data_IF_565095035744
#
_entry.id   IF_565095035744
#
_cell.length_a   1.000
_cell.length_b   1.000
_cell.length_c   1.000
_cell.angle_alpha   90.00
_cell.angle_beta   90.00
_cell.angle_gamma   90.00
#
_symmetry.space_group_name_H-M   'P 1'
#
loop_
_entity.id
_entity.type
_entity.pdbx_description
1 polymer ?
#
# COMPACT_ATOMS: atom_id res chain seq x y z
N UNK A 1 0.34 -11.58 -16.60
CA UNK A 1 -0.20 -10.93 -17.44
C UNK A 1 0.48 -10.30 -18.71
N UNK A 2 -0.22 -9.64 -19.33
CA UNK A 2 0.82 -8.91 -20.72
C UNK A 2 0.74 -7.63 -20.30
N UNK A 3 1.86 -6.90 -19.75
CA UNK A 3 2.17 -5.29 -19.66
C UNK A 3 1.58 -4.71 -20.52
N UNK A 4 1.15 -3.37 -20.10
CA UNK A 4 0.52 -2.24 -21.30
C UNK A 4 1.20 -0.98 -20.29
N UNK A 5 1.52 0.18 -21.47
CA UNK A 5 1.91 1.15 -21.03
C UNK A 5 0.81 2.28 -20.06
N UNK A 6 1.52 2.69 -19.22
CA UNK A 6 0.47 3.59 -18.02
C UNK A 6 0.57 5.14 -18.96
N UNK A 7 -0.49 5.26 -19.95
CA UNK A 7 -0.26 6.83 -20.44
C UNK A 7 0.76 6.57 -21.32
N UNK A 8 1.11 8.01 -21.03
CA UNK A 8 2.68 8.68 -21.86
C UNK A 8 3.47 8.66 -21.39
N UNK A 9 3.52 7.90 -20.14
CA UNK A 9 4.73 7.44 -19.20
C UNK A 9 5.62 6.63 -19.59
N UNK A 10 6.64 6.25 -19.27
CA UNK A 10 7.70 5.04 -19.77
C UNK A 10 7.47 3.92 -19.02
N UNK A 11 6.12 4.09 -17.50
CA UNK A 11 5.69 2.69 -16.78
C UNK A 11 5.16 1.49 -17.61
N UNK A 12 5.45 0.54 -17.78
CA UNK A 12 4.58 -0.54 -17.86
C UNK A 12 3.99 -0.83 -17.08
N UNK A 13 2.21 -1.26 -16.93
CA UNK A 13 1.74 -2.05 -15.80
C UNK A 13 0.65 -3.23 -16.44
N UNK A 14 0.16 -4.15 -15.42
CA UNK A 14 -0.50 -4.94 -15.66
C UNK A 14 -1.66 -4.29 -15.99
N UNK A 15 -3.03 -5.27 -16.94
CA UNK A 15 -3.95 -4.34 -17.39
C UNK A 15 -5.16 -4.39 -15.63
N UNK A 16 -4.58 -5.44 -14.66
CA UNK A 16 -4.99 -5.20 -13.27
C UNK A 16 -4.33 -4.93 -12.27
N UNK A 17 -4.72 -4.29 -11.16
CA UNK A 17 -3.44 -3.51 -10.09
C UNK A 17 -3.83 -3.95 -8.29
N UNK A 18 -3.45 -4.35 -7.85
CA UNK A 18 -3.65 -4.62 -6.23
C UNK A 18 -3.70 -3.51 -5.45
N UNK A 19 -4.60 -2.82 -4.94
CA UNK A 19 -4.81 -1.65 -3.91
C UNK A 19 -4.60 -1.89 -2.57
N UNK A 20 -3.45 -1.06 -2.02
CA UNK A 20 -3.15 -1.75 -0.23
C UNK A 20 -4.14 -1.24 0.28
N UNK A 21 -5.56 -0.26 0.38
CA UNK A 21 -5.89 0.41 1.36
C UNK A 21 -6.62 -0.92 2.19
N UNK A 22 -7.02 -1.73 2.36
CA UNK A 22 -7.52 -3.19 3.01
C UNK A 22 -6.52 -3.31 3.78
N UNK A 23 -5.26 -3.65 3.16
CA UNK A 23 -3.90 -4.54 3.89
C UNK A 23 -3.70 -3.25 4.52
N UNK A 24 -3.06 -2.46 4.91
CA UNK A 24 -2.90 -1.12 5.39
C UNK A 24 -3.05 -0.85 6.60
N UNK A 25 -4.64 -1.09 7.33
CA UNK A 25 -5.21 -0.58 8.68
C UNK A 25 -6.11 -1.62 8.92
N UNK A 26 -6.46 -1.66 10.27
CA UNK A 26 -7.16 -2.59 10.78
C UNK A 26 -8.62 -2.31 10.80
N UNK A 27 -8.98 -0.74 10.67
CA UNK A 27 -10.02 -0.66 10.33
C UNK A 27 -10.13 0.06 8.99
N UNK A 28 -11.13 -0.62 7.67
CA UNK A 28 -11.77 0.52 6.58
C UNK A 28 -13.19 0.39 6.44
N UNK A 29 -13.54 1.02 5.37
CA UNK A 29 -15.24 1.26 5.27
C UNK A 29 -16.09 0.44 4.54
N UNK A 30 -15.40 -0.69 4.69
CA UNK A 30 -16.01 -2.02 3.96
C UNK A 30 -17.01 -2.47 5.18
N UNK A 31 -17.90 -2.82 5.26
CA UNK A 31 -18.50 -4.05 5.89
C UNK A 31 -17.70 -5.59 5.87
N UNK A 32 -17.58 -5.81 6.93
CA UNK A 32 -16.74 -7.17 7.62
C UNK A 32 -15.30 -7.48 7.40
N UNK A 33 -14.71 -6.30 6.87
CA UNK A 33 -13.21 -6.09 7.37
C UNK A 33 -12.33 -6.98 8.07
N UNK A 34 -12.93 -7.01 9.28
CA UNK A 34 -12.49 -7.10 10.40
C UNK A 34 -12.83 -9.38 10.77
N UNK A 35 -13.89 -9.60 9.69
CA UNK A 35 -14.03 -11.12 8.93
C UNK A 35 -12.65 -11.61 8.60
N UNK A 36 -12.18 -10.67 7.46
CA UNK A 36 -10.85 -11.18 6.45
C UNK A 36 -9.90 -11.19 7.03
N UNK A 37 -9.73 -10.52 8.17
CA UNK A 37 -8.36 -10.04 9.23
C UNK A 37 -8.20 -11.18 9.95
N UNK A 38 -9.53 -12.63 10.13
CA UNK A 38 -9.56 -13.28 11.27
C UNK A 38 -9.78 -12.44 13.06
N UNK A 39 -10.18 -11.63 12.84
CA UNK A 39 -9.77 -10.13 14.09
C UNK A 39 -8.49 -10.18 15.04
N UNK A 40 -7.08 -10.58 13.85
CA UNK A 40 -6.19 -9.67 14.74
C UNK A 40 -5.68 -8.75 14.04
N UNK A 41 -5.29 -7.62 14.54
CA UNK A 41 -5.43 -6.51 14.39
C UNK A 41 -3.28 -6.81 14.80
N UNK A 42 -3.07 -7.39 15.50
CA UNK A 42 -1.15 -7.17 15.80
C UNK A 42 -0.49 -6.96 14.03
N UNK A 43 0.33 -5.97 14.11
CA UNK A 43 1.10 -5.40 13.36
C UNK A 43 1.56 -6.44 12.76
N UNK A 44 2.36 -7.60 13.44
CA UNK A 44 3.40 -8.45 12.86
C UNK A 44 2.13 -9.49 12.01
N UNK A 45 1.07 -9.77 12.32
CA UNK A 45 0.08 -10.86 11.87
C UNK A 45 -0.77 -9.76 10.77
N UNK A 46 -1.29 -8.54 10.98
CA UNK A 46 -1.35 -7.82 9.82
C UNK A 46 -0.48 -7.92 8.64
N UNK A 47 0.98 -7.41 9.16
CA UNK A 47 2.17 -7.86 7.63
C UNK A 47 2.23 -8.90 7.30
N UNK A 48 1.98 -10.25 7.94
CA UNK A 48 2.55 -11.48 7.58
C UNK A 48 0.99 -11.69 6.14
N UNK A 49 -0.62 -11.27 6.84
CA UNK A 49 -1.54 -11.46 6.07
C UNK A 49 -0.81 -10.84 4.35
N UNK A 50 -0.86 -9.26 5.26
CA UNK A 50 -0.41 -8.47 3.20
C UNK A 50 0.75 -9.23 2.21
N UNK A 51 1.87 -9.47 3.15
CA UNK A 51 2.62 -10.29 2.33
C UNK A 51 2.40 -11.67 1.82
N UNK A 52 0.60 -12.11 2.65
CA UNK A 52 0.81 -13.39 1.29
C UNK A 52 -1.12 -13.27 0.35
N UNK A 53 -1.01 -12.15 0.92
CA UNK A 53 -2.17 -11.34 -0.10
C UNK A 53 -1.26 -11.11 -1.40
N UNK A 54 -0.09 -10.26 -1.05
CA UNK A 54 0.85 -9.83 -2.32
C UNK A 54 1.72 -11.17 -3.11
N UNK A 55 2.26 -12.42 -2.46
CA UNK A 55 2.38 -13.06 -2.76
C UNK A 55 1.35 -13.95 -3.92
N UNK A 56 0.37 -14.00 -4.07
CA UNK A 56 -1.02 -14.48 -4.16
C UNK A 56 -1.33 -13.59 -5.81
N UNK A 57 -0.93 -12.35 -4.96
CA UNK A 57 -0.99 -11.29 -6.59
C UNK A 57 -0.15 -11.50 -7.50
N UNK A 58 1.24 -11.93 -6.84
CA UNK A 58 2.57 -11.71 -7.59
C UNK A 58 2.51 -12.82 -8.61
N UNK A 59 1.93 -13.78 -7.76
CA UNK A 59 1.85 -15.48 -8.85
C UNK A 59 0.56 -15.20 -9.35
N UNK A 60 -0.23 -14.68 -9.29
CA UNK A 60 -1.39 -14.89 -10.24
C UNK A 60 -0.71 -13.90 -11.84
N UNK A 61 0.27 -12.44 -11.62
CA UNK A 61 1.03 -12.34 -12.54
C UNK A 61 0.50 -10.80 -12.67
N UNK A 62 0.64 -10.42 -11.03
CA UNK A 62 -0.08 -8.73 -11.20
C UNK A 62 1.65 -7.90 -11.08
N UNK A 63 1.48 -6.80 -11.27
CA UNK A 63 3.16 -5.99 -11.33
C UNK A 63 2.80 -4.55 -11.69
N UNK A 64 1.58 -3.83 -11.05
CA UNK A 64 1.37 -2.68 -9.96
C UNK A 64 0.64 -2.76 -8.92
N UNK A 65 1.17 -2.15 -8.03
CA UNK A 65 0.65 -2.06 -6.54
C UNK A 65 0.48 -0.67 -6.62
N UNK A 66 -0.85 -0.35 -5.45
CA UNK A 66 -1.26 0.93 -5.28
C UNK A 66 -1.10 1.14 -3.52
N UNK A 67 -0.13 1.96 -3.29
CA UNK A 67 -0.53 2.21 -1.86
C UNK A 67 -1.04 3.98 -1.72
N UNK A 68 -1.46 4.45 -0.23
CA UNK A 68 -0.88 5.59 0.05
C UNK A 68 -0.45 5.92 1.81
N UNK A 69 -0.12 7.08 1.73
CA UNK A 69 0.03 7.86 3.14
C UNK A 69 -1.11 7.55 4.16
N UNK A 70 -2.47 7.74 3.57
CA UNK A 70 -3.34 7.65 4.33
C UNK A 70 -4.06 6.08 5.11
N UNK A 71 -3.17 5.10 3.86
CA UNK A 71 -3.32 3.55 4.35
C UNK A 71 -2.88 2.95 4.90
N UNK A 72 -2.95 3.70 6.70
CA UNK A 72 -2.14 2.95 7.81
C UNK A 72 -0.57 2.24 7.22
N UNK A 73 -0.14 1.77 7.65
CA UNK A 73 1.40 0.93 7.37
C UNK A 73 1.36 0.22 5.65
N UNK A 74 0.38 0.61 4.75
CA UNK A 74 0.29 -0.31 3.63
C UNK A 74 2.15 0.02 2.70
N UNK A 75 2.61 0.92 2.93
CA UNK A 75 4.03 1.23 2.39
C UNK A 75 5.08 0.35 2.84
N UNK A 76 4.27 -0.04 3.89
CA UNK A 76 5.60 -0.24 5.11
C UNK A 76 5.53 -1.39 4.70
N UNK A 77 4.13 -2.15 5.00
CA UNK A 77 4.41 -3.90 4.52
C UNK A 77 4.40 -4.02 3.04
N UNK A 78 4.28 -3.20 1.58
CA UNK A 78 4.53 -3.26 1.12
C UNK A 78 6.09 -3.48 0.35
N UNK A 79 6.53 -1.99 1.22
CA UNK A 79 7.88 -1.94 0.74
C UNK A 79 8.91 -3.46 1.99
N UNK A 80 8.65 -4.12 2.76
CA UNK A 80 9.06 -4.81 3.36
C UNK A 80 9.11 -6.15 2.71
N UNK A 81 8.04 -6.48 2.29
CA UNK A 81 7.58 -7.74 1.47
C UNK A 81 8.20 -7.37 -0.29
N UNK A 82 8.42 -6.37 -0.39
CA UNK A 82 9.44 -6.19 -1.95
C UNK A 82 11.16 -6.23 -1.42
N UNK A 83 11.36 -6.03 -0.31
CA UNK A 83 12.49 -6.33 0.27
C UNK A 83 12.77 -7.74 0.19
N UNK A 84 11.91 -8.52 1.30
CA UNK A 84 11.60 -10.26 1.22
C UNK A 84 12.20 -10.77 0.68
N UNK A 85 11.16 -10.63 -0.43
CA UNK A 85 11.35 -10.80 -1.87
C UNK A 85 12.38 -10.80 -3.02
N UNK A 86 13.38 -10.05 -3.04
CA UNK A 86 14.35 -9.45 -3.78
C UNK A 86 13.80 -8.88 -5.22
N UNK A 87 12.68 -8.58 -4.83
CA UNK A 87 12.07 -7.91 -6.55
C UNK A 87 12.58 -6.86 -6.70
N UNK A 88 13.22 -6.80 -7.95
CA UNK A 88 13.74 -5.59 -8.52
C UNK A 88 12.63 -4.44 -8.70
N UNK A 89 12.85 -3.23 -8.77
CA UNK A 89 11.94 -2.29 -9.17
C UNK A 89 11.79 -2.33 -10.75
N UNK A 90 12.88 -2.52 -11.62
CA UNK A 90 11.64 -2.98 -12.69
C UNK A 90 11.00 -3.76 -13.11
N UNK A 91 10.60 -4.92 -11.84
CA UNK A 91 9.81 -5.75 -12.14
C UNK A 91 8.68 -5.61 -11.92
N UNK A 92 8.83 -4.11 -11.52
CA UNK A 92 7.01 -4.11 -10.56
C UNK A 92 6.66 -1.91 -10.88
N UNK A 93 5.92 -1.66 -10.97
CA UNK A 93 5.74 -1.02 -10.81
C UNK A 93 4.55 -0.16 -9.74
N UNK A 94 5.53 0.44 -8.71
CA UNK A 94 4.63 1.06 -7.44
C UNK A 94 4.04 2.46 -7.41
N UNK A 95 3.00 2.55 -7.66
CA UNK A 95 2.42 3.98 -7.15
C UNK A 95 2.02 4.19 -5.55
N UNK A 96 1.83 5.58 -5.28
CA UNK A 96 1.47 6.14 -4.01
C UNK A 96 1.00 7.32 -3.79
N UNK A 97 -0.02 7.66 -2.79
CA UNK A 97 -0.64 8.62 -2.56
C UNK A 97 -0.17 9.81 -1.51
N UNK A 98 -0.15 10.90 -1.26
CA UNK A 98 0.19 11.93 -0.81
C UNK A 98 -1.44 12.75 -0.11
N UNK A 99 -1.22 13.93 0.45
CA UNK A 99 -2.34 14.57 0.84
C UNK A 99 -3.44 14.40 1.93
N UNK A 100 -3.25 12.87 1.99
CA UNK A 100 -3.94 12.18 3.49
C UNK A 100 -3.04 11.90 4.74
N UNK A 101 -3.29 12.49 5.98
CA UNK A 101 -2.70 11.50 6.74
C UNK A 101 -3.16 10.42 7.49
N UNK A 102 -2.91 9.33 7.39
CA UNK A 102 -3.67 8.41 8.58
C UNK A 102 -3.74 9.06 10.17
N UNK A 103 -4.86 8.53 10.61
CA UNK A 103 -5.23 9.44 12.49
C UNK A 103 -5.84 8.49 12.75
N UNK A 104 -6.57 7.11 12.61
CA UNK A 104 -6.70 6.26 13.28
C UNK A 104 -6.11 5.62 14.73
N UNK A 105 -5.27 5.86 14.96
CA UNK A 105 -3.89 5.19 15.84
C UNK A 105 -4.21 3.68 15.48
N UNK A 106 -3.90 2.81 14.75
CA UNK A 106 -3.99 1.52 14.51
C UNK A 106 -5.46 0.91 15.27
N UNK A 107 -6.71 1.88 15.33
CA UNK A 107 -8.08 1.12 15.86
C UNK A 107 -9.00 0.91 14.44
N UNK A 108 -9.58 -0.01 15.10
CA UNK A 108 -10.75 -0.49 14.07
C UNK A 108 -11.58 0.15 13.73
N UNK A 109 -12.16 1.11 14.96
CA UNK A 109 -13.25 2.46 15.26
C UNK A 109 -12.48 3.57 15.64
N UNK A 110 -12.91 4.62 14.30
CA UNK A 110 -12.12 5.78 14.87
C UNK A 110 -12.72 7.24 14.39
N UNK A 111 -13.18 7.97 15.07
CA UNK A 111 -14.10 9.46 14.57
C UNK A 111 -13.40 9.93 13.06
N UNK A 112 -12.38 9.91 12.99
CA UNK A 112 -11.38 10.40 11.77
C UNK A 112 -10.48 9.56 11.47
N UNK A 113 -10.47 8.67 10.48
CA UNK A 113 -9.52 7.42 10.11
C UNK A 113 -8.53 8.36 9.04
N UNK A 114 -8.56 9.34 8.57
CA UNK A 114 -7.80 10.38 7.97
C UNK A 114 -8.48 11.30 7.92
N UNK A 115 -7.52 12.89 7.61
CA UNK A 115 -7.10 13.85 7.53
C UNK A 115 -6.71 14.19 6.05
N UNK A 116 -7.36 15.46 5.62
CA UNK A 116 -6.36 15.72 3.93
C UNK A 116 -6.45 16.78 4.09
N UNK A 117 -5.42 16.57 3.67
CA UNK A 117 -4.30 18.20 4.09
C UNK A 117 -3.27 18.45 2.67
N UNK A 118 -3.08 19.11 1.91
CA UNK A 118 -2.52 19.51 0.63
C UNK A 118 -1.20 20.64 0.18
N UNK A 119 -0.97 20.90 1.41
CA UNK A 119 -0.12 21.53 2.06
C UNK A 119 1.69 21.10 1.38
N UNK A 120 2.05 22.15 0.63
CA UNK A 120 3.47 21.79 0.63
C UNK A 120 4.00 21.12 1.13
N UNK A 121 4.34 21.51 3.00
CA UNK A 121 5.10 20.91 3.52
C UNK A 121 4.74 19.37 4.07
N UNK A 122 3.48 19.26 3.66
CA UNK A 122 2.60 17.87 3.85
C UNK A 122 3.29 17.03 2.61
N UNK A 123 3.73 17.56 1.15
CA UNK A 123 3.87 16.86 0.36
C UNK A 123 5.52 16.77 0.47
N UNK A 124 6.22 17.58 0.92
CA UNK A 124 7.17 16.96 1.27
C UNK A 124 8.04 15.99 1.99
N UNK A 125 7.16 16.25 3.53
CA UNK A 125 7.42 15.29 4.52
C UNK A 125 6.86 14.07 3.75
N UNK A 126 5.58 13.44 3.54
CA UNK A 126 5.31 12.57 2.94
C UNK A 126 5.60 11.90 2.00
N UNK A 127 6.47 12.39 1.16
CA UNK A 127 7.53 11.81 -0.28
C UNK A 127 8.74 11.81 0.23
N UNK A 128 8.78 11.80 1.65
CA UNK A 128 10.40 11.51 2.37
C UNK A 128 9.80 10.15 3.32
N UNK A 129 8.72 10.09 3.87
CA UNK A 129 8.55 9.02 4.51
C UNK A 129 7.73 8.39 3.27
N UNK A 130 6.76 7.94 2.10
CA UNK A 130 7.04 7.22 1.17
C UNK A 130 8.63 6.41 0.27
N UNK A 131 9.18 7.48 0.44
CA UNK A 131 10.85 7.14 -0.03
C UNK A 131 11.08 6.27 1.11
N UNK A 132 11.56 6.58 2.34
CA UNK A 132 11.83 5.49 3.31
C UNK A 132 11.27 4.30 3.31
N UNK A 133 9.80 3.93 3.07
CA UNK A 133 9.13 2.49 3.40
C UNK A 133 9.53 2.09 1.93
N UNK A 134 9.11 2.49 0.84
CA UNK A 134 9.15 1.65 -0.63
C UNK A 134 10.72 1.98 -1.56
N UNK A 135 11.76 3.19 -1.24
CA UNK A 135 12.97 2.95 -1.00
C UNK A 135 12.60 3.16 -3.02
N UNK A 136 13.59 2.55 -3.69
CA UNK A 136 14.01 2.27 -4.79
C UNK A 136 12.73 2.28 -6.16
N UNK A 137 11.45 1.77 -5.46
CA UNK A 137 10.45 1.10 -5.74
C UNK A 137 9.56 2.57 -5.99
N UNK A 138 9.55 3.67 -6.01
CA UNK A 138 8.92 4.27 -5.85
C UNK A 138 9.45 5.85 -6.96
#
# INVERSE_FOLDING_TARGET
MKLRPLGNTHLSVTPLGLGLAALGRPGYINLGHSADLGHDYDVAAMAAHAHAVLDAAWAAGIRYFDAARSYGRAEEFLGSWLRARGIAPEAVTVGSKWGYTYTAGWQVTADKHEVKDHWTPVLRRQTVESRADLGRHL
#
